data_IF_181653850931
#
_entry.id   IF_181653850931
#
_cell.length_a   1.000
_cell.length_b   1.000
_cell.length_c   1.000
_cell.angle_alpha   90.00
_cell.angle_beta   90.00
_cell.angle_gamma   90.00
#
_symmetry.space_group_name_H-M   'P 1'
#
loop_
_entity.id
_entity.type
_entity.pdbx_description
1 polymer ?
#
# COMPACT_ATOMS: atom_id res chain seq x y z
N UNK A 1 -3.17 30.56 7.24
CA UNK A 1 -3.40 29.57 8.02
C UNK A 1 -4.76 29.08 7.99
N UNK A 2 -4.85 28.13 7.03
CA UNK A 2 -6.33 27.31 6.64
C UNK A 2 -6.52 26.45 7.49
N UNK A 3 -7.99 26.49 8.21
CA UNK A 3 -8.00 25.30 9.33
C UNK A 3 -8.09 23.91 8.90
N UNK A 4 -8.12 23.56 10.00
CA UNK A 4 -7.80 21.29 9.48
C UNK A 4 -9.37 21.33 9.10
N UNK A 5 -9.48 20.76 7.80
CA UNK A 5 -10.87 20.29 7.19
C UNK A 5 -11.24 18.70 8.31
N UNK A 6 -11.89 18.87 9.07
CA UNK A 6 -12.11 17.80 9.61
C UNK A 6 -12.96 16.59 9.07
N UNK A 7 -12.33 15.14 8.95
CA UNK A 7 -13.85 14.21 8.20
C UNK A 7 -14.98 14.50 8.94
N UNK A 8 -16.05 14.08 7.73
CA UNK A 8 -17.38 14.79 7.83
C UNK A 8 -17.53 14.01 9.56
N UNK A 9 -18.12 14.95 10.66
CA UNK A 9 -18.48 14.42 11.96
C UNK A 9 -19.80 13.77 11.90
N UNK A 10 -20.54 13.61 10.85
CA UNK A 10 -21.84 13.31 10.77
C UNK A 10 -22.12 11.33 10.67
N UNK A 11 -21.58 10.67 11.31
CA UNK A 11 -21.84 9.28 10.65
C UNK A 11 -22.95 9.02 9.34
N UNK A 12 -24.21 9.59 9.89
CA UNK A 12 -24.77 9.00 8.62
C UNK A 12 -24.69 9.78 6.92
N UNK A 13 -23.75 10.82 6.85
CA UNK A 13 -23.63 11.40 6.12
C UNK A 13 -22.24 10.60 5.74
N UNK A 14 -21.17 10.11 6.44
CA UNK A 14 -20.31 9.42 6.01
C UNK A 14 -20.40 7.85 5.50
N UNK A 15 -21.36 7.27 6.16
CA UNK A 15 -22.05 6.41 5.61
C UNK A 15 -22.77 6.26 4.57
N UNK A 16 -23.79 7.66 3.65
CA UNK A 16 -24.00 7.50 2.49
C UNK A 16 -23.21 7.56 1.40
N UNK A 17 -21.95 8.41 2.05
CA UNK A 17 -20.86 8.70 1.05
C UNK A 17 -19.69 7.17 0.88
N UNK A 18 -19.83 6.63 1.68
CA UNK A 18 -18.68 5.07 1.90
C UNK A 18 -19.73 3.80 0.87
N UNK A 19 -21.34 4.02 1.09
CA UNK A 19 -21.88 3.41 0.50
C UNK A 19 -22.48 3.36 -1.06
N UNK A 20 -22.22 4.96 -1.66
CA UNK A 20 -22.29 5.52 -2.82
C UNK A 20 -20.35 4.98 -3.45
N UNK A 21 -19.53 5.31 -2.97
CA UNK A 21 -18.53 4.60 -3.36
C UNK A 21 -18.14 3.22 -3.81
N UNK A 22 -18.79 2.66 -2.80
CA UNK A 22 -18.86 1.31 -2.62
C UNK A 22 -19.54 0.92 -4.10
N UNK A 23 -21.18 1.34 -4.47
CA UNK A 23 -21.56 1.19 -5.54
C UNK A 23 -21.44 1.69 -6.90
N UNK A 24 -20.41 2.91 -6.48
CA UNK A 24 -19.84 3.72 -7.62
C UNK A 24 -18.84 2.17 -8.50
N UNK A 25 -17.67 1.51 -7.44
CA UNK A 25 -17.01 0.89 -8.00
C UNK A 25 -17.67 -0.66 -8.08
N UNK A 26 -18.83 -0.95 -7.62
CA UNK A 26 -19.48 -2.09 -8.23
C UNK A 26 -20.13 -2.08 -9.49
N UNK A 27 -20.45 -0.80 -10.11
CA UNK A 27 -20.98 -0.58 -11.21
C UNK A 27 -19.89 -0.43 -12.31
N UNK A 28 -18.86 0.50 -12.27
CA UNK A 28 -17.78 0.61 -12.73
C UNK A 28 -17.39 -0.96 -13.31
N UNK A 29 -17.37 -2.30 -12.27
CA UNK A 29 -16.77 -3.21 -12.79
C UNK A 29 -18.26 -3.94 -13.29
N UNK A 30 -18.97 -3.84 -13.06
CA UNK A 30 -19.94 -4.72 -13.28
C UNK A 30 -20.74 -3.84 -14.09
N UNK A 31 -21.06 -3.51 -15.71
CA UNK A 31 -21.90 -2.67 -16.34
C UNK A 31 -22.92 -4.18 -16.25
N UNK A 32 -24.20 -3.50 -16.09
CA UNK A 32 -25.77 -3.90 -15.58
C UNK A 32 -26.02 -4.07 -14.48
N UNK A 33 -25.16 -4.05 -13.15
CA UNK A 33 -25.10 -4.42 -12.03
C UNK A 33 -25.97 -3.16 -11.84
N UNK A 34 -27.06 -3.41 -10.65
CA UNK A 34 -27.87 -1.99 -10.17
C UNK A 34 -27.29 -1.39 -9.29
N UNK A 35 -26.55 -0.04 -9.14
CA UNK A 35 -26.09 0.61 -7.72
C UNK A 35 -26.94 0.51 -6.49
N UNK A 36 -28.57 0.48 -7.50
CA UNK A 36 -29.21 0.21 -5.93
C UNK A 36 -29.22 -1.58 -5.44
N UNK A 37 -28.93 -1.78 -4.23
CA UNK A 37 -28.22 -2.83 -3.67
C UNK A 37 -27.42 -3.14 -2.96
N UNK A 38 -26.02 -2.03 -2.61
CA UNK A 38 -25.37 -1.80 -1.62
C UNK A 38 -26.49 -1.55 -0.52
N UNK A 39 -25.82 -2.28 0.68
CA UNK A 39 -26.65 -2.83 2.08
C UNK A 39 -24.83 -2.34 3.32
N UNK A 40 -25.37 -1.66 3.89
CA UNK A 40 -24.19 -1.80 4.78
C UNK A 40 -23.71 -2.98 5.58
N UNK A 41 -24.39 -3.83 5.78
CA UNK A 41 -23.63 -5.16 6.09
C UNK A 41 -23.24 -6.61 4.81
N UNK A 42 -23.44 -5.79 3.59
CA UNK A 42 -22.79 -7.07 2.19
C UNK A 42 -21.20 -7.47 2.73
N UNK A 43 -20.95 -8.31 2.53
CA UNK A 43 -19.33 -8.28 2.32
C UNK A 43 -18.67 -7.77 1.65
N UNK A 44 -17.92 -7.44 0.85
CA UNK A 44 -17.14 -6.48 -0.02
C UNK A 44 -16.45 -7.40 -1.23
N UNK A 45 -15.93 -8.89 -0.25
CA UNK A 45 -15.82 -10.18 -1.44
C UNK A 45 -17.10 -11.07 -1.75
N UNK A 46 -17.79 -11.20 -0.43
CA UNK A 46 -19.08 -12.27 -0.91
C UNK A 46 -20.21 -12.15 -2.04
N UNK A 47 -20.28 -10.73 -1.37
CA UNK A 47 -21.92 -10.53 -2.07
C UNK A 47 -21.49 -9.37 -3.56
N UNK A 48 -19.93 -8.47 -3.03
CA UNK A 48 -20.22 -7.47 -3.86
C UNK A 48 -18.85 -8.29 -4.70
N UNK A 49 -18.20 -9.11 -4.75
CA UNK A 49 -16.99 -9.39 -5.20
C UNK A 49 -16.12 -8.25 -5.31
N UNK A 50 -15.59 -7.54 -4.60
CA UNK A 50 -14.48 -6.64 -4.68
C UNK A 50 -12.97 -7.54 -3.98
N UNK A 51 -12.49 -7.66 -4.87
CA UNK A 51 -11.26 -8.41 -4.29
C UNK A 51 -10.23 -7.76 -3.72
N UNK A 52 -8.80 -8.68 -3.33
CA UNK A 52 -7.98 -7.41 -2.76
C UNK A 52 -7.41 -6.61 -3.60
N UNK A 53 -7.04 -6.16 -4.76
CA UNK A 53 -7.37 -5.36 -5.84
C UNK A 53 -8.19 -4.08 -5.53
N UNK A 54 -9.37 -4.88 -5.88
CA UNK A 54 -10.70 -3.77 -6.17
C UNK A 54 -10.33 -3.04 -4.49
N UNK A 55 -10.25 -3.42 -3.14
CA UNK A 55 -10.84 -3.02 -2.18
C UNK A 55 -9.26 -2.17 -1.89
N UNK A 56 -7.92 -2.40 -2.63
CA UNK A 56 -7.15 -0.69 -2.80
C UNK A 56 -7.69 -0.07 -3.59
N UNK A 57 -8.19 -0.11 -4.73
CA UNK A 57 -8.78 1.18 -5.24
C UNK A 57 -10.13 1.63 -4.67
N UNK A 58 -10.51 1.23 -3.50
CA UNK A 58 -11.77 1.39 -2.96
C UNK A 58 -11.33 2.18 -1.27
N UNK A 59 -10.36 1.74 -1.19
CA UNK A 59 -9.46 2.39 -0.21
C UNK A 59 -9.12 3.66 -0.71
N UNK A 60 -8.21 3.71 -2.13
CA UNK A 60 -7.68 4.90 -2.23
C UNK A 60 -8.75 5.88 -2.90
N UNK A 61 -9.97 6.03 -3.23
CA UNK A 61 -11.18 6.59 -3.54
C UNK A 61 -11.97 7.08 -2.22
N UNK A 62 -12.06 6.66 -0.82
CA UNK A 62 -12.33 6.87 0.54
C UNK A 62 -11.39 7.54 0.68
N UNK A 63 -10.48 7.63 1.16
CA UNK A 63 -9.09 8.64 1.73
C UNK A 63 -9.29 9.79 0.63
N UNK A 64 -9.06 9.96 -0.36
CA UNK A 64 -9.51 10.89 -1.48
C UNK A 64 -10.91 11.89 -1.46
N UNK A 65 -11.96 11.27 -1.10
CA UNK A 65 -13.08 11.89 -1.12
C UNK A 65 -13.30 12.65 0.25
N UNK A 66 -12.67 11.57 1.77
CA UNK A 66 -13.10 12.02 3.01
C UNK A 66 -12.35 12.61 3.71
N UNK A 67 -10.95 12.80 2.65
CA UNK A 67 -9.92 13.42 3.71
C UNK A 67 -9.09 12.36 4.39
N UNK A 68 -8.87 11.56 4.72
CA UNK A 68 -8.66 10.77 6.10
C UNK A 68 -7.34 8.96 5.14
N UNK A 69 -6.37 9.25 6.24
CA UNK A 69 -5.78 7.81 5.72
C UNK A 69 -6.14 6.88 7.01
N UNK A 70 -6.39 5.64 6.19
CA UNK A 70 -6.34 4.43 6.55
C UNK A 70 -5.78 3.45 6.59
N UNK A 71 -5.41 2.67 7.87
CA UNK A 71 -4.08 1.73 8.01
C UNK A 71 -4.30 0.55 7.10
N UNK A 72 -3.47 0.21 6.69
CA UNK A 72 -3.61 -0.81 5.58
C UNK A 72 -4.06 -2.19 5.94
N UNK A 73 -3.62 -2.70 7.61
CA UNK A 73 -4.64 -3.10 8.35
C UNK A 73 -6.25 -2.84 8.41
N UNK A 74 -6.34 -1.80 8.83
CA UNK A 74 -8.29 -1.38 8.96
C UNK A 74 -8.84 -1.61 7.58
N UNK A 75 -8.15 -1.34 6.05
CA UNK A 75 -9.00 -1.94 4.94
C UNK A 75 -8.88 -3.54 4.64
N UNK A 76 -7.71 -3.87 5.14
CA UNK A 76 -7.95 -5.46 5.07
C UNK A 76 -8.78 -6.21 6.11
N UNK A 77 -8.98 -5.54 7.27
CA UNK A 77 -10.08 -6.22 8.48
C UNK A 77 -11.56 -5.96 8.23
N UNK A 78 -11.78 -4.25 7.30
CA UNK A 78 -12.99 -4.13 7.07
C UNK A 78 -13.73 -4.90 5.98
N UNK A 79 -14.33 -6.14 6.38
CA UNK A 79 -15.02 -6.69 4.64
C UNK A 79 -16.70 -6.30 5.07
N UNK A 80 -17.22 -5.25 5.71
CA UNK A 80 -18.56 -4.70 5.18
C UNK A 80 -18.90 -2.86 5.10
N UNK A 81 -19.10 -2.25 4.46
CA UNK A 81 -19.34 -0.75 4.20
C UNK A 81 -19.75 -0.36 5.66
N UNK A 82 -20.35 -0.95 6.50
CA UNK A 82 -20.98 -0.40 7.63
C UNK A 82 -19.30 -0.68 8.13
N UNK A 83 -18.23 -1.47 8.79
CA UNK A 83 -17.04 -1.83 9.28
C UNK A 83 -16.25 -0.56 8.24
N UNK A 84 -15.78 -0.06 7.20
CA UNK A 84 -15.18 0.90 6.31
C UNK A 84 -15.80 1.98 7.37
N UNK A 85 -16.75 2.68 7.63
CA UNK A 85 -17.22 3.63 8.10
C UNK A 85 -16.73 3.92 10.04
N UNK A 86 -17.04 2.68 10.01
CA UNK A 86 -16.09 2.63 11.72
C UNK A 86 -14.56 2.89 11.52
N UNK A 87 -13.76 2.20 10.70
CA UNK A 87 -12.78 2.24 10.40
C UNK A 87 -12.23 3.97 10.55
N UNK A 88 -13.39 4.61 9.50
CA UNK A 88 -13.02 6.23 9.17
C UNK A 88 -12.99 6.43 10.55
N UNK A 89 -14.12 6.69 11.35
CA UNK A 89 -14.49 6.91 12.65
C UNK A 89 -13.55 7.50 13.36
N UNK A 90 -12.56 5.60 13.60
CA UNK A 90 -11.47 5.24 14.40
C UNK A 90 -10.27 6.20 13.83
N UNK A 91 -9.97 6.72 12.88
CA UNK A 91 -8.82 6.68 11.97
C UNK A 91 -8.79 8.50 12.65
N UNK A 92 -6.88 8.56 12.29
CA UNK A 92 -6.60 9.95 12.55
C UNK A 92 -7.23 10.64 11.77
N UNK A 93 -7.63 12.29 12.19
CA UNK A 93 -7.77 13.11 10.28
C UNK A 93 -6.73 12.87 9.49
N UNK A 94 -6.32 12.41 8.39
CA UNK A 94 -4.86 12.51 7.63
C UNK A 94 -4.37 13.81 8.06
N UNK A 95 -2.99 13.89 8.83
CA UNK A 95 -1.91 15.09 8.80
C UNK A 95 -1.66 15.23 7.69
N UNK A 96 -1.67 16.24 7.20
CA UNK A 96 -1.02 16.66 5.84
C UNK A 96 -0.04 15.90 5.47
N UNK A 97 0.66 15.41 4.61
CA UNK A 97 1.66 14.34 4.22
C UNK A 97 2.44 15.15 3.84
N UNK A 98 3.84 15.08 5.33
CA UNK A 98 4.84 15.94 5.18
C UNK A 98 5.58 14.92 4.11
N UNK A 99 5.87 15.55 3.16
CA UNK A 99 7.12 14.95 2.13
C UNK A 99 7.66 15.56 2.78
N UNK A 100 8.99 14.16 3.24
CA UNK A 100 9.99 14.34 4.05
C UNK A 100 10.90 15.42 2.50
N UNK A 101 11.39 16.24 3.67
CA UNK A 101 12.72 17.13 3.21
C UNK A 101 13.39 15.97 2.05
N UNK A 102 13.48 16.76 0.56
CA UNK A 102 14.44 15.93 -0.10
C UNK A 102 15.24 15.50 0.73
N UNK A 103 15.59 14.01 0.97
CA UNK A 103 17.45 14.02 1.39
C UNK A 103 18.20 14.08 0.19
N UNK A 104 19.20 14.82 0.18
CA UNK A 104 19.75 15.53 -1.13
C UNK A 104 20.43 14.31 -1.56
N UNK A 105 20.91 14.85 -3.09
CA UNK A 105 21.00 13.60 -3.89
C UNK A 105 22.15 12.70 -3.65
N UNK A 106 21.64 11.77 -4.16
CA UNK A 106 22.65 10.67 -3.62
C UNK A 106 24.00 10.24 -4.53
N UNK A 107 24.98 10.76 -4.15
CA UNK A 107 26.02 11.54 -5.17
C UNK A 107 26.49 10.31 -6.30
N UNK A 108 26.92 10.02 -7.60
CA UNK A 108 26.70 9.57 -8.55
C UNK A 108 27.12 8.00 -7.87
N UNK A 109 26.38 7.23 -8.28
CA UNK A 109 26.45 5.93 -7.95
C UNK A 109 27.99 5.37 -9.24
N UNK A 110 28.28 4.62 -8.62
CA UNK A 110 29.86 3.80 -9.42
C UNK A 110 28.82 3.29 -10.16
N UNK A 111 29.21 3.40 -11.67
CA UNK A 111 28.56 2.11 -12.61
C UNK A 111 28.87 1.32 -12.29
N UNK A 112 28.23 -0.25 -12.65
CA UNK A 112 28.39 -1.58 -12.45
C UNK A 112 29.45 -1.87 -13.67
N UNK A 113 29.62 -3.34 -13.58
CA UNK A 113 30.50 -3.84 -14.77
C UNK A 113 29.46 -4.17 -15.72
N UNK A 114 29.94 -3.97 -16.64
CA UNK A 114 29.47 -4.02 -18.11
C UNK A 114 29.49 -6.02 -18.72
N UNK A 115 30.31 -6.19 -18.05
CA UNK A 115 30.16 -8.05 -17.35
C UNK A 115 29.11 -9.00 -16.59
N UNK A 116 28.23 -7.74 -16.30
CA UNK A 116 26.91 -8.06 -15.56
C UNK A 116 26.19 -8.45 -16.49
N UNK A 117 25.91 -10.16 -16.54
CA UNK A 117 24.68 -10.61 -17.46
C UNK A 117 23.07 -10.29 -16.90
N UNK A 118 23.10 -10.43 -15.46
CA UNK A 118 21.61 -10.42 -15.08
C UNK A 118 21.73 -9.46 -14.30
N UNK A 119 20.44 -8.99 -14.22
CA UNK A 119 20.07 -7.48 -12.60
C UNK A 119 20.71 -8.39 -11.48
N UNK A 120 20.60 -9.45 -11.07
CA UNK A 120 20.74 -9.45 -9.79
C UNK A 120 22.77 -9.74 -9.27
N UNK A 121 23.54 -10.02 -10.31
CA UNK A 121 24.83 -9.30 -10.79
C UNK A 121 25.16 -8.02 -10.67
N UNK A 122 24.51 -7.48 -10.94
CA UNK A 122 24.71 -5.61 -10.70
C UNK A 122 24.17 -5.13 -9.48
N UNK A 123 23.35 -5.91 -8.65
CA UNK A 123 23.00 -5.34 -7.39
C UNK A 123 23.70 -6.20 -6.45
N UNK A 124 24.47 -7.39 -6.25
CA UNK A 124 25.22 -8.31 -6.03
C UNK A 124 26.71 -7.25 -6.13
N UNK A 125 26.76 -6.98 -7.02
CA UNK A 125 28.05 -5.59 -7.24
C UNK A 125 27.97 -4.69 -6.73
N UNK A 126 26.48 -4.16 -6.31
CA UNK A 126 26.93 -2.92 -5.35
C UNK A 126 26.90 -2.92 -4.10
N UNK A 127 26.07 -3.85 -3.54
CA UNK A 127 26.27 -5.07 -2.57
C UNK A 127 27.65 -5.23 -2.05
N UNK A 128 28.54 -5.34 -2.87
CA UNK A 128 29.72 -5.79 -2.26
C UNK A 128 30.61 -4.46 -2.49
N UNK A 129 30.41 -3.43 -3.84
CA UNK A 129 31.27 -2.08 -3.48
C UNK A 129 30.86 -1.09 -2.91
N UNK A 130 29.30 -1.17 -2.50
CA UNK A 130 28.70 0.41 -2.06
C UNK A 130 27.59 -0.03 -1.07
N UNK A 131 27.90 -0.98 -0.25
CA UNK A 131 27.23 -2.03 1.21
C UNK A 131 26.22 -1.07 1.31
N UNK A 132 27.01 0.22 2.03
CA UNK A 132 25.83 1.43 2.84
C UNK A 132 24.97 2.16 1.81
N UNK A 133 24.97 2.32 0.42
CA UNK A 133 24.90 3.35 -0.24
C UNK A 133 22.56 2.76 0.09
N UNK A 134 21.92 3.89 0.34
CA UNK A 134 20.33 3.40 0.36
C UNK A 134 20.43 2.97 -0.96
N UNK A 135 19.03 2.01 -1.26
CA UNK A 135 18.70 1.50 -2.54
C UNK A 135 17.39 1.83 -2.65
N UNK A 136 16.58 1.41 -1.71
CA UNK A 136 15.25 1.95 -1.47
C UNK A 136 14.65 2.56 -0.09
N UNK A 137 14.21 3.50 -0.42
CA UNK A 137 13.28 3.92 0.71
C UNK A 137 12.00 3.87 1.06
N UNK A 138 11.98 3.29 2.00
CA UNK A 138 10.89 2.53 2.29
C UNK A 138 9.56 3.40 3.57
N UNK A 139 8.57 3.64 2.69
CA UNK A 139 7.91 4.62 3.65
C UNK A 139 6.95 3.72 4.39
N UNK A 140 6.53 4.44 6.01
CA UNK A 140 6.21 3.59 6.44
C UNK A 140 4.96 4.71 6.66
N UNK A 141 3.59 4.12 7.48
CA UNK A 141 2.27 4.84 7.45
C UNK A 141 1.76 6.21 8.27
N UNK A 142 3.22 6.20 8.82
CA UNK A 142 3.36 7.78 9.96
C UNK A 142 4.45 8.72 8.80
N UNK A 143 4.65 8.38 7.64
CA UNK A 143 5.52 8.69 6.73
C UNK A 143 6.87 8.87 6.74
N UNK A 144 7.17 7.92 7.85
CA UNK A 144 8.78 8.55 8.04
C UNK A 144 9.18 6.87 7.09
N UNK A 145 10.74 7.35 6.70
CA UNK A 145 11.20 7.06 5.54
C UNK A 145 12.32 5.74 6.27
N UNK A 146 12.27 4.55 5.95
CA UNK A 146 13.15 3.19 6.40
C UNK A 146 14.32 3.38 5.02
N UNK A 147 15.37 3.87 5.17
CA UNK A 147 16.46 3.34 4.07
C UNK A 147 16.67 1.71 3.71
N UNK A 148 16.43 1.36 2.99
CA UNK A 148 17.20 -0.21 2.86
C UNK A 148 18.45 0.26 1.95
N UNK A 149 19.59 -0.30 2.35
CA UNK A 149 20.63 -0.51 1.38
C UNK A 149 20.99 -1.70 0.29
N UNK A 150 21.80 -1.43 -0.09
CA UNK A 150 22.31 -2.57 -1.10
C UNK A 150 22.54 -3.93 -0.28
N UNK A 151 23.56 -3.39 0.72
CA UNK A 151 23.90 -4.49 1.51
C UNK A 151 22.96 -5.31 2.87
N UNK A 152 22.26 -4.64 2.86
CA UNK A 152 20.55 -5.03 3.78
C UNK A 152 19.79 -6.24 2.88
N UNK A 153 19.86 -5.02 1.56
CA UNK A 153 18.97 -5.92 0.56
C UNK A 153 19.45 -7.56 0.13
N UNK A 154 20.54 -7.30 0.12
CA UNK A 154 21.59 -8.83 -0.21
C UNK A 154 21.50 -9.62 0.41
N UNK A 155 21.89 -9.15 2.02
CA UNK A 155 21.60 -10.48 3.32
C UNK A 155 20.93 -10.76 3.32
N UNK A 156 19.70 -9.87 3.73
CA UNK A 156 18.36 -10.48 3.32
C UNK A 156 17.53 -11.18 2.69
N UNK A 157 17.38 -11.07 1.50
CA UNK A 157 17.70 -12.12 0.21
C UNK A 157 18.24 -13.17 -0.06
N UNK A 158 19.53 -13.17 0.82
CA UNK A 158 20.21 -14.55 0.46
C UNK A 158 19.92 -15.12 2.25
N UNK A 159 19.29 -14.89 3.08
CA UNK A 159 19.07 -15.60 3.94
C UNK A 159 17.55 -16.02 3.80
N UNK A 160 16.88 -15.27 3.37
CA UNK A 160 15.63 -16.19 2.62
C UNK A 160 15.52 -17.62 1.71
N UNK A 161 16.27 -17.58 0.40
CA UNK A 161 17.27 -18.01 -0.79
C UNK A 161 17.57 -18.97 0.20
N UNK A 162 18.37 -19.03 1.64
CA UNK A 162 19.21 -20.15 2.20
C UNK A 162 17.95 -20.93 2.69
N UNK A 163 17.20 -20.29 3.42
CA UNK A 163 16.02 -21.22 3.80
C UNK A 163 15.16 -21.80 2.74
N UNK A 164 15.12 -21.41 2.22
CA UNK A 164 13.83 -22.18 1.19
C UNK A 164 14.59 -23.25 0.36
N UNK A 165 16.03 -23.05 0.57
CA UNK A 165 16.85 -23.56 -0.24
C UNK A 165 16.87 -25.50 0.86
N UNK A 166 17.00 -24.77 2.07
CA UNK A 166 16.79 -25.57 3.03
C UNK A 166 15.55 -26.69 3.32
N UNK A 167 14.54 -26.06 2.52
CA UNK A 167 13.04 -26.94 2.46
C UNK A 167 12.87 -27.45 1.39
N UNK A 168 13.84 -27.55 0.39
CA UNK A 168 13.91 -28.53 -0.26
C UNK A 168 13.30 -27.75 -2.19
N UNK A 169 13.01 -26.42 -1.76
CA UNK A 169 12.85 -25.65 -3.22
C UNK A 169 14.56 -25.14 -3.73
N UNK A 170 14.00 -25.83 -4.79
CA UNK A 170 14.98 -25.35 -6.21
C UNK A 170 14.77 -24.48 -6.98
N UNK A 171 15.36 -24.10 -7.85
CA UNK A 171 15.20 -23.08 -8.84
C UNK A 171 13.92 -24.15 -9.80
N UNK A 172 13.15 -23.26 -10.40
CA UNK A 172 12.09 -23.61 -11.25
C UNK A 172 10.90 -24.57 -10.31
N UNK A 173 10.88 -24.39 -9.35
CA UNK A 173 10.07 -25.60 -8.21
C UNK A 173 8.62 -24.52 -8.36
N UNK A 174 8.55 -23.73 -8.70
CA UNK A 174 6.84 -22.63 -8.45
C UNK A 174 6.42 -23.05 -10.00
#
# INVERSE_FOLDING_TARGET
MSAPTYPPRDPTALERTVLQLVGELVVELRPGSSAAGVNPGDSLERELGLGSLERVELLARIERKVGVRLADAAMAEADTPAALVQAILAADPAGHEVRPSFVGPLGAAATAPETAQTLVEVLHWHANTQPDRPHIYLRQDDGHEQPITYGVLWRRAAAVASALRARGIGRRDT
#
